data_IF_910454618872
#
_entry.id   IF_910454618872
#
_cell.length_a   1.000
_cell.length_b   1.000
_cell.length_c   1.000
_cell.angle_alpha   90.00
_cell.angle_beta   90.00
_cell.angle_gamma   90.00
#
_symmetry.space_group_name_H-M   'P 1'
#
loop_
_entity.id
_entity.type
_entity.pdbx_description
1 polymer ?
#
# COMPACT_ATOMS: atom_id res chain seq x y z
N UNK A 1 15.80 28.00 -4.39
CA UNK A 1 17.32 26.93 -3.65
C UNK A 1 16.90 25.68 -4.74
N UNK A 2 17.97 25.65 -5.32
CA UNK A 2 17.91 24.62 -6.69
C UNK A 2 17.28 23.21 -5.84
N UNK A 3 16.10 22.59 -6.44
CA UNK A 3 16.40 21.41 -6.64
C UNK A 3 16.72 20.75 -8.07
N UNK A 4 17.97 20.10 -8.39
CA UNK A 4 17.75 19.49 -9.09
C UNK A 4 18.21 18.26 -9.07
N UNK A 5 17.53 17.11 -10.35
CA UNK A 5 17.90 16.15 -10.29
C UNK A 5 17.32 14.79 -9.27
N UNK A 6 16.24 14.24 -10.01
CA UNK A 6 16.24 12.38 -10.00
C UNK A 6 15.83 12.48 -11.63
N UNK A 7 17.17 12.11 -12.12
CA UNK A 7 17.09 11.51 -13.47
C UNK A 7 16.95 9.98 -13.01
N UNK A 8 16.42 8.93 -14.07
CA UNK A 8 16.21 7.46 -14.17
C UNK A 8 17.68 7.07 -13.35
N UNK A 9 17.86 6.83 -12.50
CA UNK A 9 18.97 5.97 -11.45
C UNK A 9 18.62 4.08 -11.86
N UNK A 10 18.94 3.42 -12.78
CA UNK A 10 19.29 2.08 -13.28
C UNK A 10 20.57 2.45 -11.76
N UNK A 11 20.16 1.60 -10.70
CA UNK A 11 21.15 1.87 -9.98
C UNK A 11 21.46 0.25 -9.90
N UNK A 12 23.03 -0.49 -10.58
CA UNK A 12 23.24 -1.69 -10.35
C UNK A 12 24.19 -1.55 -9.05
N UNK A 13 23.28 -2.51 -8.34
CA UNK A 13 24.66 -3.29 -6.81
C UNK A 13 24.00 -2.58 -5.62
N UNK A 14 22.87 -3.42 -4.80
CA UNK A 14 23.73 -4.17 -3.55
C UNK A 14 22.82 -5.24 -2.83
N UNK A 15 23.20 -6.60 -3.17
CA UNK A 15 22.60 -7.51 -2.86
C UNK A 15 22.22 -7.56 -1.14
N UNK A 16 20.73 -7.22 -0.90
CA UNK A 16 20.70 -7.21 0.41
C UNK A 16 19.79 -8.61 0.46
N UNK A 17 19.67 -9.65 0.55
CA UNK A 17 18.84 -10.75 0.87
C UNK A 17 17.93 -10.83 1.35
N UNK A 18 16.77 -9.70 1.02
CA UNK A 18 15.23 -9.44 1.76
C UNK A 18 14.56 -10.42 0.55
N UNK A 19 13.12 -11.15 1.10
CA UNK A 19 12.89 -11.60 -0.02
C UNK A 19 12.33 -10.37 -0.87
N UNK A 20 12.98 -10.93 -1.82
CA UNK A 20 12.46 -10.25 -3.46
C UNK A 20 10.90 -10.36 -3.71
N UNK A 21 10.51 -9.46 -3.27
CA UNK A 21 8.69 -9.57 -3.93
C UNK A 21 9.11 -9.46 -5.04
N UNK A 22 8.69 -10.59 -5.97
CA UNK A 22 8.60 -10.33 -7.03
C UNK A 22 7.97 -9.78 -8.21
N UNK A 23 8.29 -8.59 -8.17
CA UNK A 23 7.92 -7.33 -8.73
C UNK A 23 8.51 -7.84 -10.36
N UNK A 24 7.63 -8.33 -11.22
CA UNK A 24 8.91 -9.27 -12.25
C UNK A 24 9.16 -8.03 -12.56
N UNK A 25 10.85 -8.08 -12.52
CA UNK A 25 11.72 -6.71 -13.33
C UNK A 25 11.22 -7.03 -14.90
N UNK A 26 10.81 -5.47 -15.14
CA UNK A 26 11.23 -5.80 -16.60
C UNK A 26 12.60 -6.20 -17.10
N UNK A 27 12.19 -6.88 -17.61
CA UNK A 27 13.72 -7.18 -18.47
C UNK A 27 14.75 -6.33 -19.37
N UNK A 28 15.81 -6.12 -18.65
CA UNK A 28 16.28 -5.47 -18.81
C UNK A 28 16.60 -5.09 -20.66
N UNK A 29 16.60 -6.62 -21.29
CA UNK A 29 16.62 -6.33 -23.19
C UNK A 29 15.52 -5.51 -23.52
N UNK A 30 14.58 -4.83 -22.47
CA UNK A 30 13.26 -4.20 -23.06
C UNK A 30 13.17 -2.75 -22.65
N UNK A 31 14.06 -2.59 -21.76
CA UNK A 31 14.50 -1.07 -21.03
C UNK A 31 15.08 -0.54 -21.98
N UNK A 32 16.32 -0.87 -23.01
CA UNK A 32 16.89 -0.69 -23.52
C UNK A 32 16.52 0.42 -24.62
N UNK A 33 15.00 0.20 -24.93
CA UNK A 33 14.23 0.53 -26.00
C UNK A 33 13.65 2.21 -25.68
N UNK A 34 13.32 2.33 -24.35
CA UNK A 34 12.81 3.54 -24.27
C UNK A 34 13.54 3.86 -22.63
N UNK A 35 14.47 4.70 -23.38
CA UNK A 35 15.18 5.38 -21.99
C UNK A 35 14.36 6.55 -21.59
N UNK A 36 14.49 6.95 -20.41
CA UNK A 36 13.82 8.17 -19.69
C UNK A 36 12.38 8.50 -20.09
N UNK A 37 11.31 7.34 -20.17
CA UNK A 37 10.16 7.75 -19.84
C UNK A 37 9.21 7.81 -18.83
N UNK A 38 8.54 9.16 -18.97
CA UNK A 38 7.98 9.63 -17.82
C UNK A 38 6.41 8.78 -18.09
N UNK A 39 6.06 8.96 -19.15
CA UNK A 39 5.06 8.76 -19.44
C UNK A 39 4.93 7.80 -20.70
N UNK A 40 4.10 6.61 -20.73
CA UNK A 40 4.07 5.67 -21.78
C UNK A 40 2.82 5.20 -21.70
N UNK A 41 1.51 5.78 -22.91
CA UNK A 41 0.02 5.77 -23.11
C UNK A 41 -0.23 4.70 -24.28
N UNK A 42 -1.07 3.72 -24.40
CA UNK A 42 -1.34 3.21 -26.13
C UNK A 42 -2.25 4.18 -26.61
N UNK A 43 -3.14 4.75 -25.93
CA UNK A 43 -4.37 5.70 -26.84
C UNK A 43 -3.28 6.94 -26.99
N UNK A 44 -3.58 8.07 -25.82
CA UNK A 44 -3.38 9.34 -26.24
C UNK A 44 -2.65 9.56 -24.65
N UNK A 45 -1.94 10.91 -24.63
CA UNK A 45 -2.06 11.67 -23.54
C UNK A 45 -2.59 13.27 -23.64
N UNK A 46 -3.33 13.41 -22.91
CA UNK A 46 -3.86 14.83 -22.77
C UNK A 46 -3.40 15.10 -22.06
N UNK A 47 -2.71 16.41 -21.80
CA UNK A 47 -2.10 17.63 -20.42
C UNK A 47 -2.34 19.06 -20.11
N UNK A 48 -3.16 18.80 -19.18
CA UNK A 48 -4.45 19.88 -18.94
C UNK A 48 -4.21 20.78 -17.41
N UNK A 49 -3.67 22.09 -17.71
CA UNK A 49 -3.34 23.05 -16.58
C UNK A 49 -1.89 22.49 -15.67
N UNK A 50 -1.09 23.12 -15.70
CA UNK A 50 0.18 23.54 -14.85
C UNK A 50 0.39 22.22 -14.34
N UNK A 51 1.14 21.22 -15.43
CA UNK A 51 1.94 20.34 -15.27
C UNK A 51 3.21 20.41 -14.84
N UNK A 52 4.28 19.21 -15.10
CA UNK A 52 5.49 18.79 -14.78
C UNK A 52 5.87 17.99 -15.03
N UNK A 53 6.08 17.70 -16.38
CA UNK A 53 6.54 16.45 -16.68
C UNK A 53 8.38 16.52 -17.12
N UNK A 54 9.11 15.46 -16.35
CA UNK A 54 10.58 15.14 -16.25
C UNK A 54 10.93 13.93 -16.91
N UNK A 55 11.30 14.04 -18.50
CA UNK A 55 11.59 12.58 -19.01
C UNK A 55 10.69 12.65 -20.58
N UNK A 56 10.46 11.70 -21.44
CA UNK A 56 9.86 11.35 -22.31
C UNK A 56 8.41 10.66 -22.35
N UNK A 57 7.42 11.33 -22.86
CA UNK A 57 6.42 11.16 -23.27
C UNK A 57 6.26 10.02 -24.72
N UNK A 58 5.58 8.89 -24.78
CA UNK A 58 5.43 8.16 -25.48
C UNK A 58 3.80 7.58 -25.95
N UNK A 59 3.16 7.75 -26.57
CA UNK A 59 1.72 7.76 -26.75
C UNK A 59 1.47 7.15 -28.56
N UNK A 60 0.94 6.19 -28.24
CA UNK A 60 0.02 5.31 -29.12
C UNK A 60 -0.50 5.86 -30.17
N UNK A 61 -1.64 7.12 -29.67
CA UNK A 61 -2.85 8.11 -30.24
C UNK A 61 -1.71 9.35 -30.23
N UNK A 62 -3.16 10.64 -30.43
CA UNK A 62 -2.57 12.00 -30.04
C UNK A 62 -1.83 12.39 -28.44
N UNK A 63 -1.14 13.50 -28.84
CA UNK A 63 -0.57 13.67 -27.63
C UNK A 63 -1.34 15.76 -27.46
N UNK A 64 -1.95 15.93 -26.53
CA UNK A 64 -2.31 17.30 -26.86
C UNK A 64 -2.35 17.62 -25.53
N UNK A 65 -1.94 19.54 -25.56
CA UNK A 65 -2.01 20.48 -24.46
C UNK A 65 -2.59 20.83 -24.69
N UNK A 66 -3.92 21.35 -23.21
CA UNK A 66 -5.12 22.13 -23.47
C UNK A 66 -4.90 22.82 -22.28
N UNK A 67 -4.95 24.33 -22.18
CA UNK A 67 -5.17 25.21 -21.56
C UNK A 67 -3.65 25.70 -20.93
N UNK A 68 -4.12 26.84 -20.02
CA UNK A 68 -3.10 27.82 -19.55
C UNK A 68 -2.80 27.58 -18.14
N UNK A 69 -1.36 27.52 -17.91
CA UNK A 69 -0.85 27.21 -16.98
C UNK A 69 0.73 27.05 -17.11
N UNK A 70 1.13 27.38 -15.77
CA UNK A 70 2.93 27.15 -15.59
C UNK A 70 3.28 25.75 -15.53
N UNK A 71 3.47 25.26 -17.62
CA UNK A 71 3.44 24.10 -18.33
C UNK A 71 5.24 23.78 -18.01
N UNK A 72 5.94 22.77 -17.37
CA UNK A 72 7.24 22.29 -18.00
C UNK A 72 7.25 21.18 -18.34
N UNK A 73 7.79 21.00 -19.34
CA UNK A 73 8.30 19.65 -19.99
C UNK A 73 10.00 19.55 -20.16
N UNK A 74 10.46 18.31 -19.63
CA UNK A 74 12.02 18.19 -20.02
C UNK A 74 12.06 16.84 -20.12
N UNK A 75 12.08 16.50 -22.19
CA UNK A 75 12.07 15.22 -22.80
C UNK A 75 11.30 15.87 -24.03
N UNK A 76 11.89 14.54 -24.72
CA UNK A 76 11.08 14.32 -26.00
C UNK A 76 9.26 13.68 -26.29
N UNK A 77 8.66 14.11 -26.98
CA UNK A 77 7.16 13.78 -27.10
C UNK A 77 7.38 12.93 -28.49
N UNK A 78 6.86 11.60 -28.64
CA UNK A 78 6.98 10.50 -29.58
C UNK A 78 5.62 9.76 -29.37
N UNK A 79 4.81 10.51 -30.40
CA UNK A 79 3.30 10.10 -30.72
C UNK A 79 3.24 9.09 -32.12
N UNK A 80 2.35 8.32 -32.13
CA UNK A 80 2.03 8.24 -33.76
C UNK A 80 0.96 9.09 -34.45
N UNK A 81 0.52 10.18 -33.83
CA UNK A 81 -0.51 10.89 -34.17
C UNK A 81 -0.08 12.18 -33.85
N UNK A 82 -1.04 13.11 -34.39
CA UNK A 82 -0.47 14.46 -34.08
C UNK A 82 -0.34 15.18 -32.95
N UNK A 83 0.63 15.59 -32.52
CA UNK A 83 1.12 16.66 -31.30
C UNK A 83 0.37 17.91 -31.35
N UNK A 84 -0.49 18.06 -30.53
CA UNK A 84 -1.15 19.32 -30.96
C UNK A 84 -0.88 20.24 -29.19
N UNK A 85 -1.07 21.45 -29.80
CA UNK A 85 -1.13 22.68 -28.54
C UNK A 85 -2.22 23.59 -28.72
N UNK A 86 -2.82 24.01 -28.05
CA UNK A 86 -3.98 25.22 -27.53
C UNK A 86 -3.17 26.32 -27.95
N UNK A 87 -3.71 27.39 -29.00
CA UNK A 87 -2.69 28.04 -29.62
C UNK A 87 -2.21 29.07 -28.58
N UNK A 88 -3.35 29.11 -28.07
CA UNK A 88 -2.49 30.86 -26.63
C UNK A 88 -1.45 30.01 -25.57
N UNK A 89 -1.36 29.08 -25.66
CA UNK A 89 -0.64 28.31 -24.84
C UNK A 89 0.64 27.56 -25.13
N UNK A 90 0.30 26.53 -26.62
CA UNK A 90 1.54 26.28 -27.24
C UNK A 90 2.67 27.70 -27.28
N UNK A 91 2.44 28.66 -27.42
CA UNK A 91 3.60 29.50 -27.16
C UNK A 91 4.86 29.58 -25.83
N UNK A 92 3.80 29.35 -24.48
CA UNK A 92 4.53 29.25 -23.23
C UNK A 92 5.08 28.04 -23.56
N UNK A 93 4.65 26.64 -23.58
CA UNK A 93 5.31 25.56 -23.64
C UNK A 93 6.55 25.59 -24.29
N UNK A 94 6.27 26.31 -25.58
CA UNK A 94 7.61 26.28 -26.71
C UNK A 94 8.51 27.17 -26.13
N UNK A 95 8.21 27.88 -25.28
CA UNK A 95 9.11 29.77 -25.33
C UNK A 95 9.78 29.28 -24.21
N UNK A 96 9.31 28.93 -23.02
CA UNK A 96 9.51 28.89 -21.60
C UNK A 96 10.49 27.94 -21.01
N UNK A 97 9.90 26.06 -20.85
CA UNK A 97 10.75 25.56 -20.22
C UNK A 97 10.05 23.98 -21.09
N UNK A 98 9.86 23.96 -22.07
CA UNK A 98 9.93 22.61 -23.03
C UNK A 98 11.40 22.50 -23.70
N UNK A 99 12.00 21.47 -23.16
CA UNK A 99 13.02 20.94 -23.84
C UNK A 99 13.39 19.72 -24.71
N UNK A 100 12.09 19.20 -25.10
CA UNK A 100 11.67 17.95 -25.54
C UNK A 100 11.57 17.92 -27.48
N UNK A 101 11.83 17.26 -27.90
CA UNK A 101 11.63 17.30 -29.49
C UNK A 101 10.32 16.61 -29.95
N UNK A 102 9.17 17.26 -30.31
CA UNK A 102 7.88 15.93 -31.29
C UNK A 102 8.70 15.36 -32.47
N UNK A 103 8.16 14.07 -32.11
CA UNK A 103 8.41 13.30 -33.13
C UNK A 103 7.02 12.36 -32.84
N UNK A 104 6.54 11.93 -34.70
CA UNK A 104 5.77 11.29 -34.91
C UNK A 104 6.40 9.87 -35.26
N UNK A 105 5.86 8.62 -34.91
CA UNK A 105 6.13 7.64 -35.29
C UNK A 105 5.43 6.89 -35.76
N UNK A 106 5.19 6.25 -36.82
CA UNK A 106 4.16 5.47 -37.74
C UNK A 106 3.89 4.11 -36.76
N UNK A 107 5.27 3.57 -36.22
CA UNK A 107 5.06 2.04 -35.85
C UNK A 107 5.41 2.31 -34.32
N UNK A 108 4.77 3.19 -33.42
CA UNK A 108 4.20 3.15 -31.71
C UNK A 108 4.30 1.42 -31.26
N UNK A 109 3.96 0.53 -32.02
CA UNK A 109 3.36 -0.63 -31.17
C UNK A 109 4.88 -1.52 -30.91
N UNK A 110 6.11 -0.99 -31.86
CA UNK A 110 7.03 -1.39 -31.59
C UNK A 110 7.97 -0.91 -30.19
N UNK A 111 7.30 -0.14 -29.67
CA UNK A 111 7.59 0.54 -28.25
C UNK A 111 6.86 -0.19 -27.13
N UNK A 112 5.57 0.07 -27.74
CA UNK A 112 3.94 -0.47 -26.17
C UNK A 112 4.76 -1.61 -26.22
N UNK A 113 4.45 -2.57 -27.35
CA UNK A 113 4.29 -4.04 -27.40
C UNK A 113 5.80 -4.41 -26.52
N UNK A 114 6.52 -4.04 -26.63
CA UNK A 114 8.11 -4.51 -26.23
C UNK A 114 8.09 -3.89 -24.43
N UNK A 115 6.94 -3.29 -23.84
CA UNK A 115 7.28 -2.85 -22.40
C UNK A 115 6.04 -3.71 -21.93
N UNK A 116 5.22 -4.16 -22.13
CA UNK A 116 4.09 -4.65 -21.94
C UNK A 116 3.83 -6.59 -22.61
N UNK A 117 4.57 -7.21 -21.68
CA UNK A 117 4.37 -8.84 -22.24
C UNK A 117 2.83 -9.02 -21.53
N UNK A 118 2.14 -9.43 -22.01
CA UNK A 118 0.66 -10.11 -21.41
C UNK A 118 0.54 -10.41 -19.95
N UNK A 119 1.59 -11.46 -19.57
CA UNK A 119 2.61 -11.99 -18.67
C UNK A 119 2.76 -11.46 -17.60
N UNK A 120 2.69 -9.73 -17.67
CA UNK A 120 3.19 -8.87 -16.72
C UNK A 120 2.08 -8.44 -15.41
N UNK A 121 0.68 -8.76 -16.24
CA UNK A 121 -0.09 -7.90 -15.56
C UNK A 121 -1.19 -9.66 -15.21
N UNK A 122 -0.86 -10.73 -15.46
CA UNK A 122 -1.51 -11.63 -14.93
C UNK A 122 -1.03 -12.93 -14.33
N UNK A 123 0.26 -12.35 -13.81
CA UNK A 123 0.93 -13.14 -12.79
C UNK A 123 0.63 -13.35 -11.35
N UNK A 124 -0.33 -14.23 -10.87
CA UNK A 124 -0.99 -14.45 -9.75
C UNK A 124 0.03 -15.33 -8.56
N UNK A 125 1.54 -15.14 -9.04
CA UNK A 125 2.04 -15.42 -8.24
C UNK A 125 2.91 -15.24 -7.33
N UNK A 126 2.78 -14.17 -7.27
CA UNK A 126 2.95 -12.64 -6.29
C UNK A 126 2.46 -12.30 -5.32
N UNK A 127 1.44 -13.33 -5.13
CA UNK A 127 0.57 -13.23 -3.96
C UNK A 127 0.76 -14.21 -2.96
N UNK A 128 1.32 -13.21 -1.97
CA UNK A 128 1.77 -14.47 -0.45
C UNK A 128 0.61 -14.95 0.04
N UNK A 129 0.78 -16.74 0.30
CA UNK A 129 0.01 -17.56 0.75
C UNK A 129 -0.47 -16.76 1.77
N UNK A 130 -1.71 -17.37 2.43
CA UNK A 130 -2.33 -17.41 3.91
C UNK A 130 -1.43 -18.63 4.81
N UNK A 131 -1.42 -17.98 5.58
CA UNK A 131 -0.17 -19.31 6.63
C UNK A 131 -1.12 -20.06 7.13
N UNK A 132 -1.75 -21.48 6.79
CA UNK A 132 -2.32 -23.32 7.35
C UNK A 132 -2.28 -22.12 8.92
N UNK A 133 -3.65 -22.42 9.33
CA UNK A 133 -3.98 -22.39 10.67
C UNK A 133 -5.20 -23.38 11.12
N UNK A 134 -5.93 -23.95 9.71
CA UNK A 134 -6.90 -24.48 10.02
C UNK A 134 -6.61 -25.99 10.94
N UNK A 135 -5.80 -26.69 10.48
CA UNK A 135 -5.55 -27.65 10.95
C UNK A 135 -4.44 -28.08 12.42
N UNK A 136 -4.26 -26.56 12.98
CA UNK A 136 -3.81 -26.19 13.98
C UNK A 136 -4.63 -27.04 15.27
N UNK A 137 -3.71 -27.62 15.98
CA UNK A 137 -3.94 -28.72 17.28
C UNK A 137 -3.92 -27.25 18.43
N UNK A 138 -4.85 -27.15 19.25
CA UNK A 138 -4.78 -26.46 20.26
C UNK A 138 -4.70 -27.14 21.59
N UNK A 139 -3.77 -26.95 22.34
CA UNK A 139 -3.46 -27.93 23.46
C UNK A 139 -4.20 -27.30 24.86
N UNK A 140 -4.03 -25.87 24.40
CA UNK A 140 -4.66 -24.81 25.65
C UNK A 140 -6.30 -24.64 25.42
N UNK A 141 -7.36 -24.77 25.51
CA UNK A 141 -8.83 -24.17 25.34
C UNK A 141 -9.17 -22.89 26.88
N UNK A 142 -9.48 -21.85 26.86
CA UNK A 142 -9.71 -20.56 27.41
C UNK A 142 -11.33 -20.29 27.34
N UNK A 143 -11.97 -20.03 28.47
CA UNK A 143 -13.19 -19.28 28.38
C UNK A 143 -12.80 -17.95 27.36
N UNK A 144 -13.36 -17.36 28.51
CA UNK A 144 -13.34 -15.34 28.41
C UNK A 144 -11.94 -15.29 29.65
N UNK A 145 -10.79 -14.74 28.90
CA UNK A 145 -9.63 -14.13 29.45
C UNK A 145 -9.59 -12.09 29.54
N UNK A 146 -9.94 -11.69 30.70
CA UNK A 146 -9.38 -10.38 31.01
C UNK A 146 -8.08 -10.17 31.40
N UNK A 147 -7.52 -9.28 30.82
CA UNK A 147 -5.91 -8.39 30.91
C UNK A 147 -6.25 -7.45 31.35
N UNK A 148 -6.88 -6.93 33.13
CA UNK A 148 -6.38 -6.30 33.58
C UNK A 148 -6.11 -5.93 35.19
N UNK A 149 -6.47 -4.61 35.40
CA UNK A 149 -5.73 -4.54 37.15
C UNK A 149 -6.65 -5.20 37.47
N UNK A 150 -8.26 -5.71 37.67
CA UNK A 150 -8.66 -6.41 38.42
C UNK A 150 -9.20 -8.26 37.57
N UNK A 151 -8.03 -8.58 37.14
CA UNK A 151 -7.96 -10.06 36.68
C UNK A 151 -8.24 -10.37 38.16
N UNK A 152 -8.97 -11.60 38.29
CA UNK A 152 -8.98 -12.66 39.13
C UNK A 152 -8.34 -13.96 38.56
N UNK A 153 -7.33 -14.72 39.29
CA UNK A 153 -6.39 -14.61 40.41
C UNK A 153 -5.59 -13.39 39.92
N UNK A 154 -5.32 -12.10 40.08
CA UNK A 154 -4.64 -11.13 40.08
C UNK A 154 -3.47 -11.45 39.50
N UNK A 155 -2.97 -11.07 38.43
CA UNK A 155 -2.27 -11.62 37.10
C UNK A 155 -0.59 -10.93 37.41
N UNK A 156 0.59 -11.38 37.36
CA UNK A 156 1.93 -10.56 37.49
C UNK A 156 1.45 -9.18 36.67
N UNK A 157 2.77 -8.40 37.42
CA UNK A 157 2.55 -7.09 37.12
C UNK A 157 4.43 -6.53 36.32
N UNK A 158 4.09 -6.85 35.26
CA UNK A 158 5.83 -6.26 34.89
C UNK A 158 6.30 -4.83 35.52
N UNK A 159 7.68 -4.21 35.18
CA UNK A 159 8.48 -2.98 36.21
C UNK A 159 7.51 -2.03 35.26
N UNK A 160 6.70 -1.54 34.44
CA UNK A 160 5.78 -0.54 34.16
C UNK A 160 4.85 -0.58 34.61
N UNK A 161 4.16 -1.71 35.07
CA UNK A 161 3.05 -1.72 36.51
C UNK A 161 2.14 -2.17 35.46
N UNK A 162 2.13 -3.39 34.07
CA UNK A 162 1.17 -3.66 33.59
C UNK A 162 0.94 -5.50 33.67
N UNK A 163 -0.31 -5.22 34.30
CA UNK A 163 -0.75 -6.69 34.31
C UNK A 163 -0.72 -7.82 32.81
N UNK A 164 0.11 -8.85 33.02
CA UNK A 164 0.36 -9.73 31.90
C UNK A 164 -0.07 -10.86 31.97
N UNK A 165 -0.32 -11.62 30.84
CA UNK A 165 -0.71 -12.79 30.62
C UNK A 165 0.41 -13.02 29.50
N UNK A 166 0.95 -14.56 29.48
CA UNK A 166 1.92 -14.83 28.83
C UNK A 166 0.89 -16.15 28.25
N UNK A 167 1.56 -16.46 27.10
CA UNK A 167 0.71 -17.72 25.95
C UNK A 167 1.99 -18.25 25.39
N UNK A 168 2.44 -19.62 25.63
CA UNK A 168 3.57 -20.26 25.10
C UNK A 168 3.29 -21.40 24.72
N UNK A 169 1.93 -21.68 24.17
CA UNK A 169 1.69 -23.06 23.55
C UNK A 169 0.35 -22.66 22.59
N UNK A 170 0.00 -23.19 21.90
CA UNK A 170 -1.13 -23.12 20.77
C UNK A 170 -2.14 -23.43 21.19
N UNK A 171 -2.90 -21.82 21.68
CA UNK A 171 -4.11 -21.52 22.87
C UNK A 171 -5.19 -21.49 22.16
N UNK A 172 -6.10 -21.31 22.40
CA UNK A 172 -7.71 -20.65 21.78
C UNK A 172 -8.83 -20.14 22.93
N UNK A 173 -9.63 -19.41 22.61
CA UNK A 173 -10.08 -18.11 23.36
C UNK A 173 -11.10 -18.05 22.99
N UNK A 174 -12.50 -18.55 23.93
CA UNK A 174 -13.56 -17.67 23.20
C UNK A 174 -13.64 -15.96 23.49
N UNK A 175 -13.02 -15.32 24.23
CA UNK A 175 -12.81 -13.89 24.22
C UNK A 175 -11.60 -13.35 25.29
N UNK A 176 -10.69 -12.79 24.41
CA UNK A 176 -9.73 -12.04 25.16
C UNK A 176 -9.74 -10.55 25.27
N UNK A 177 -10.19 -9.89 26.31
CA UNK A 177 -10.05 -8.41 26.41
C UNK A 177 -8.81 -7.87 27.13
N UNK A 178 -8.12 -6.98 26.07
CA UNK A 178 -7.00 -6.33 26.66
C UNK A 178 -6.99 -5.02 27.21
N UNK A 179 -6.96 -4.92 28.52
CA UNK A 179 -7.62 -3.24 28.89
C UNK A 179 -6.43 -2.72 30.00
N UNK A 180 -5.74 -1.95 29.70
CA UNK A 180 -4.56 -1.52 30.64
C UNK A 180 -3.87 -2.61 30.87
N UNK A 181 -3.52 -4.17 29.95
CA UNK A 181 -2.54 -5.06 30.87
C UNK A 181 -1.94 -5.23 29.14
N UNK A 182 -1.35 -6.06 29.36
CA UNK A 182 -0.39 -6.89 28.33
C UNK A 182 -0.46 -8.17 27.91
N UNK A 183 -0.91 -9.02 26.75
CA UNK A 183 -0.49 -9.90 26.41
C UNK A 183 0.28 -10.79 26.10
N UNK A 184 1.43 -11.50 26.28
CA UNK A 184 3.29 -11.95 26.13
C UNK A 184 3.04 -12.80 25.41
N UNK A 185 2.95 -13.06 23.97
CA UNK A 185 3.05 -14.12 23.09
C UNK A 185 4.55 -14.78 22.97
N UNK A 186 5.09 -15.30 23.69
CA UNK A 186 6.17 -16.26 23.88
C UNK A 186 6.40 -17.36 22.96
N UNK A 187 7.12 -17.13 21.75
CA UNK A 187 7.61 -18.09 20.89
C UNK A 187 9.07 -18.75 20.93
N UNK A 188 10.14 -18.48 22.33
CA UNK A 188 11.11 -18.68 22.53
C UNK A 188 11.23 -20.33 21.92
N UNK A 189 10.03 -21.33 22.39
CA UNK A 189 10.77 -22.74 22.44
C UNK A 189 10.09 -23.08 20.94
N UNK A 190 9.56 -22.13 20.13
CA UNK A 190 8.96 -22.57 18.58
C UNK A 190 7.40 -21.82 18.31
N UNK A 191 7.01 -22.37 17.51
CA UNK A 191 5.89 -21.37 16.84
C UNK A 191 4.73 -21.27 17.75
N UNK A 192 4.09 -20.85 17.86
CA UNK A 192 3.10 -20.09 18.86
C UNK A 192 1.39 -19.81 17.78
N UNK A 193 0.63 -20.32 17.98
CA UNK A 193 -0.88 -20.42 17.86
C UNK A 193 -2.00 -19.38 18.61
N UNK A 194 -2.86 -18.67 18.36
CA UNK A 194 -3.76 -18.03 18.99
C UNK A 194 -4.78 -17.68 18.77
N UNK A 195 -5.63 -18.50 18.91
CA UNK A 195 -7.03 -18.20 18.31
C UNK A 195 -7.79 -17.90 19.29
N UNK A 196 -8.38 -16.62 18.89
CA UNK A 196 -9.62 -15.93 19.47
C UNK A 196 -10.67 -15.42 18.99
N UNK A 197 -12.37 -16.13 19.59
CA UNK A 197 -13.21 -15.81 18.97
C UNK A 197 -13.62 -14.12 19.08
N UNK A 198 -13.24 -13.62 19.86
CA UNK A 198 -13.85 -12.22 20.44
C UNK A 198 -12.25 -11.57 21.07
N UNK A 199 -11.55 -10.80 19.88
CA UNK A 199 -10.51 -9.83 20.35
C UNK A 199 -10.90 -8.38 20.56
N UNK A 200 -10.71 -7.88 21.81
CA UNK A 200 -10.58 -6.13 22.31
C UNK A 200 -9.34 -6.05 22.55
N UNK A 201 -9.28 -4.42 22.62
CA UNK A 201 -8.45 -3.81 23.35
C UNK A 201 -9.01 -2.62 23.74
N UNK A 202 -8.38 -2.02 25.02
CA UNK A 202 -9.29 -0.61 25.26
C UNK A 202 -7.84 -0.08 26.62
N UNK A 203 -8.14 1.02 27.17
CA UNK A 203 -7.36 1.82 28.04
C UNK A 203 -8.29 1.84 29.29
N UNK A 204 -7.06 1.39 30.27
CA UNK A 204 -7.70 1.71 31.60
C UNK A 204 -6.58 2.64 32.42
N UNK A 205 -6.84 3.35 33.13
CA UNK A 205 -5.65 4.44 33.77
C UNK A 205 -4.86 4.98 33.09
N UNK A 206 -5.26 5.40 32.07
CA UNK A 206 -3.97 5.88 30.72
C UNK A 206 -3.29 5.01 30.11
N UNK A 207 -3.14 3.56 30.90
CA UNK A 207 -2.67 2.24 30.14
C UNK A 207 -3.38 1.91 28.75
N UNK A 208 -2.65 1.66 27.88
CA UNK A 208 -3.49 0.79 27.10
C UNK A 208 -3.27 -0.96 26.99
N UNK A 209 -3.85 -1.05 26.75
CA UNK A 209 -3.75 -2.62 26.38
C UNK A 209 -3.41 -3.25 25.09
N UNK A 210 -2.11 -3.99 24.71
CA UNK A 210 -1.73 -4.72 23.86
C UNK A 210 -1.49 -6.08 23.69
N UNK A 211 -0.42 -6.66 22.82
CA UNK A 211 -0.35 -7.65 22.86
C UNK A 211 1.42 -7.49 21.98
N UNK A 212 2.14 -8.15 23.07
CA UNK A 212 3.66 -8.18 22.35
C UNK A 212 3.80 -9.46 22.03
N UNK A 213 4.96 -9.69 20.93
CA UNK A 213 5.64 -10.92 20.93
C UNK A 213 7.04 -11.34 21.01
N UNK A 214 7.69 -11.97 21.91
CA UNK A 214 8.71 -12.31 22.35
C UNK A 214 9.25 -13.81 21.73
N UNK A 215 10.72 -13.79 21.48
CA UNK A 215 11.02 -14.60 20.84
C UNK A 215 11.73 -15.27 19.45
N UNK A 216 12.34 -15.51 18.42
CA UNK A 216 12.54 -15.71 17.39
C UNK A 216 12.14 -16.61 15.92
N UNK A 217 10.83 -17.37 16.94
CA UNK A 217 10.17 -17.81 16.18
C UNK A 217 8.66 -17.33 15.89
N UNK A 218 7.74 -17.36 14.66
CA UNK A 218 6.41 -17.10 14.33
C UNK A 218 5.52 -16.94 15.37
N UNK A 219 4.82 -16.33 15.49
CA UNK A 219 3.43 -16.25 16.22
C UNK A 219 2.23 -15.77 15.00
N UNK A 220 1.37 -16.65 15.36
CA UNK A 220 0.38 -16.71 14.28
C UNK A 220 -0.63 -16.62 15.57
N UNK A 221 -1.43 -15.08 15.47
CA UNK A 221 -2.79 -14.40 15.86
C UNK A 221 -4.02 -15.17 14.53
N UNK A 222 -4.74 -15.42 15.36
CA UNK A 222 -6.29 -16.00 14.75
C UNK A 222 -7.64 -15.29 14.87
N UNK A 223 -8.05 -14.38 14.60
CA UNK A 223 -9.03 -13.07 15.60
C UNK A 223 -10.18 -12.73 14.36
N UNK A 224 -10.66 -12.32 15.07
CA UNK A 224 -11.75 -11.20 14.36
C UNK A 224 -11.33 -9.82 14.12
N UNK A 225 -11.79 -8.72 13.60
CA UNK A 225 -10.69 -7.35 13.79
C UNK A 225 -11.36 -6.62 14.60
N UNK A 226 -10.72 -5.97 15.72
CA UNK A 226 -11.06 -5.02 16.56
C UNK A 226 -10.84 -3.99 16.35
N UNK A 227 -11.82 -3.28 16.44
CA UNK A 227 -12.36 -1.79 16.10
C UNK A 227 -10.69 -1.17 16.95
N UNK A 228 -10.19 -1.70 18.07
CA UNK A 228 -9.26 -0.75 18.16
C UNK A 228 -8.07 -2.06 18.14
N UNK A 229 -7.03 -1.62 17.37
CA UNK A 229 -5.38 -2.56 17.41
C UNK A 229 -4.54 -2.27 18.11
N UNK A 230 -3.49 -3.07 18.86
CA UNK A 230 -2.69 -2.66 19.95
C UNK A 230 -1.44 -4.04 19.51
N UNK A 231 -0.97 -3.96 18.60
CA UNK A 231 -0.73 -5.75 18.36
C UNK A 231 0.85 -5.77 18.21
N UNK A 232 1.83 -6.55 18.87
CA UNK A 232 3.00 -6.43 18.83
C UNK A 232 3.73 -5.31 18.93
N UNK A 233 3.63 -4.80 19.89
CA UNK A 233 4.22 -3.48 19.91
C UNK A 233 5.31 -3.32 21.42
N UNK A 234 5.88 -2.26 21.93
CA UNK A 234 6.63 -2.56 23.09
C UNK A 234 6.16 -0.92 23.65
N UNK A 235 5.88 -1.23 25.18
CA UNK A 235 6.11 0.29 25.61
C UNK A 235 7.31 0.76 25.81
N UNK A 236 7.48 1.66 25.61
CA UNK A 236 9.11 3.06 25.87
C UNK A 236 9.10 3.14 26.94
N UNK A 237 7.88 3.23 28.30
CA UNK A 237 7.67 3.70 29.45
C UNK A 237 7.58 4.86 29.30
N UNK A 238 7.28 5.82 28.78
CA UNK A 238 6.41 6.70 29.00
C UNK A 238 4.97 6.99 28.74
N UNK A 239 4.63 6.43 28.03
CA UNK A 239 3.25 5.91 27.44
C UNK A 239 3.35 5.95 26.01
N UNK A 240 4.21 6.14 25.02
CA UNK A 240 4.39 5.59 24.02
C UNK A 240 4.32 4.25 23.72
N UNK A 241 4.49 4.19 22.05
CA UNK A 241 4.66 2.98 21.59
C UNK A 241 5.64 2.58 20.44
N UNK A 242 6.65 1.67 20.71
CA UNK A 242 7.01 1.22 19.62
C UNK A 242 6.70 0.03 18.73
N UNK A 243 7.13 -0.33 17.22
CA UNK A 243 6.30 -1.55 16.49
C UNK A 243 7.03 -2.58 17.44
N UNK A 244 7.29 -3.74 17.96
CA UNK A 244 7.91 -4.98 18.26
C UNK A 244 8.57 -5.28 17.37
N UNK A 245 9.54 -6.46 17.64
CA UNK A 245 10.63 -6.92 16.91
C UNK A 245 10.02 -8.40 16.28
N UNK A 246 8.89 -9.57 17.48
CA UNK A 246 8.58 -10.24 16.93
C UNK A 246 8.06 -10.25 15.68
N UNK A 247 7.96 -12.15 14.59
CA UNK A 247 7.27 -12.05 13.58
C UNK A 247 6.36 -12.66 14.36
N UNK A 248 5.29 -11.79 13.53
CA UNK A 248 3.76 -12.09 14.00
C UNK A 248 2.50 -12.28 12.39
N UNK A 249 2.33 -13.60 12.30
CA UNK A 249 1.27 -13.30 11.26
C UNK A 249 -0.26 -13.25 11.54
N UNK A 250 -1.14 -12.39 11.52
CA UNK A 250 -2.41 -11.77 11.98
C UNK A 250 -3.48 -12.17 11.00
N UNK A 251 -3.76 -13.35 11.31
CA UNK A 251 -4.98 -13.95 10.22
C UNK A 251 -6.52 -13.48 11.02
N UNK A 252 -6.89 -12.60 9.88
CA UNK A 252 -8.31 -11.92 10.48
C UNK A 252 -9.55 -12.77 9.69
N UNK A 253 -10.18 -13.16 10.36
CA UNK A 253 -11.37 -13.88 10.31
C UNK A 253 -12.73 -13.29 9.95
N UNK A 254 -13.50 -13.56 9.40
CA UNK A 254 -14.49 -12.66 8.96
C UNK A 254 -15.65 -13.16 10.54
N UNK A 255 -16.41 -11.94 10.79
CA UNK A 255 -17.85 -12.38 12.04
C UNK A 255 -18.38 -13.67 11.67
N UNK A 256 -18.47 -14.11 12.52
CA UNK A 256 -20.04 -15.52 12.34
C UNK A 256 -21.22 -14.96 11.49
N UNK A 257 -21.51 -13.78 12.18
CA UNK A 257 -22.71 -13.06 11.77
C UNK A 257 -22.54 -12.22 9.91
N UNK A 258 -21.58 -12.80 9.60
CA UNK A 258 -21.35 -11.75 8.28
C UNK A 258 -20.62 -10.02 8.62
N UNK A 259 -19.62 -9.67 7.84
CA UNK A 259 -19.24 -8.58 7.94
C UNK A 259 -19.94 -7.41 7.11
N UNK A 260 -20.98 -6.68 7.12
CA UNK A 260 -20.79 -5.82 6.11
C UNK A 260 -20.03 -4.53 5.94
N UNK A 261 -19.27 -4.22 7.39
CA UNK A 261 -18.41 -2.67 7.36
C UNK A 261 -16.87 -4.16 8.40
N UNK A 262 -15.63 -3.58 8.22
CA UNK A 262 -14.49 -4.11 8.83
C UNK A 262 -14.09 -3.09 9.11
N UNK A 263 -13.51 -2.88 9.85
CA UNK A 263 -12.31 -1.59 10.38
C UNK A 263 -11.55 -2.28 11.00
N UNK A 264 -10.22 -2.00 10.74
CA UNK A 264 -8.89 -2.85 11.09
C UNK A 264 -8.34 -1.12 11.92
N UNK A 265 -8.09 -1.52 12.82
CA UNK A 265 -7.51 -0.13 13.90
C UNK A 265 -8.49 1.23 13.47
N UNK A 266 -8.51 1.95 14.43
CA UNK A 266 -8.73 2.82 14.58
C UNK A 266 -8.00 4.27 14.60
N UNK A 267 -8.67 5.64 14.06
CA UNK A 267 -8.11 6.88 13.63
C UNK A 267 -7.25 7.34 15.04
N UNK A 268 -7.96 6.86 16.53
CA UNK A 268 -7.65 7.27 17.31
C UNK A 268 -6.32 6.83 17.39
N UNK A 269 -5.11 7.67 18.23
CA UNK A 269 -4.01 7.43 18.92
C UNK A 269 -3.85 6.33 19.29
N UNK A 270 -4.95 4.97 19.62
CA UNK A 270 -5.04 4.13 20.40
C UNK A 270 -4.67 2.25 19.66
N UNK A 271 -4.38 2.77 18.63
CA UNK A 271 -4.07 1.59 17.25
C UNK A 271 -2.58 1.86 16.68
N UNK A 272 -1.72 0.56 16.76
CA UNK A 272 -0.54 0.15 15.70
C UNK A 272 -0.05 -0.85 15.55
N UNK A 273 0.58 -1.50 14.56
CA UNK A 273 -0.06 -3.02 13.93
C UNK A 273 1.59 -3.01 13.53
N UNK A 274 2.18 -4.37 14.20
CA UNK A 274 3.40 -4.97 13.86
C UNK A 274 3.15 -6.17 13.30
N UNK A 275 2.54 -6.63 12.08
CA UNK A 275 2.44 -7.61 11.83
C UNK A 275 1.97 -7.96 10.08
N UNK A 276 1.97 -9.54 9.44
CA UNK A 276 1.53 -9.80 8.33
C UNK A 276 0.49 -9.67 8.27
N UNK A 277 -1.04 -9.41 7.64
CA UNK A 277 -1.90 -9.18 7.93
C UNK A 277 -2.47 -10.04 6.83
N UNK A 278 -2.96 -11.01 6.93
CA UNK A 278 -4.32 -11.67 6.17
C UNK A 278 -5.57 -11.83 6.30
N UNK A 279 -6.14 -11.21 5.46
CA UNK A 279 -7.86 -11.40 5.44
C UNK A 279 -8.38 -11.34 4.15
N UNK A 280 -9.07 -12.78 4.39
CA UNK A 280 -9.93 -13.23 2.92
C UNK A 280 -11.62 -13.60 3.21
N UNK A 281 -11.69 -12.95 3.73
CA UNK A 281 -13.05 -12.17 3.41
C UNK A 281 -13.77 -11.38 2.66
N UNK A 282 -15.38 -11.29 2.96
CA UNK A 282 -16.22 -10.33 2.04
C UNK A 282 -16.71 -9.17 2.22
N UNK A 283 -16.57 -8.46 3.08
CA UNK A 283 -17.27 -7.28 3.79
C UNK A 283 -17.38 -6.26 2.28
N UNK A 284 -18.89 -5.74 2.44
CA UNK A 284 -19.12 -4.16 1.88
C UNK A 284 -18.21 -3.28 1.37
N UNK A 285 -17.08 -3.46 2.72
CA UNK A 285 -16.07 -2.91 2.47
C UNK A 285 -14.84 -3.23 4.04
N UNK A 286 -13.68 -2.98 3.28
CA UNK A 286 -12.71 -3.20 4.68
C UNK A 286 -11.88 -1.48 4.88
N UNK A 287 -11.96 -0.92 6.20
CA UNK A 287 -11.02 -0.19 5.68
C UNK A 287 -9.98 -0.78 7.20
N UNK A 288 -8.86 0.34 6.96
CA UNK A 288 -7.23 0.46 7.38
C UNK A 288 -7.06 1.81 7.96
N UNK A 289 -6.68 2.19 9.64
CA UNK A 289 -6.83 3.26 10.04
C UNK A 289 -5.23 3.36 10.74
N UNK A 290 -4.83 2.23 11.05
CA UNK A 290 -3.55 2.16 12.09
C UNK A 290 -2.22 2.66 11.51
N UNK A 291 -1.37 2.86 12.39
CA UNK A 291 -0.24 2.74 11.83
C UNK A 291 0.46 1.24 11.77
N UNK A 292 1.15 0.56 10.78
CA UNK A 292 1.06 -0.89 10.64
C UNK A 292 2.60 -0.91 9.82
N UNK A 293 3.26 -2.15 10.43
CA UNK A 293 4.57 -2.41 9.53
C UNK A 293 4.15 -3.65 9.39
N UNK A 294 4.82 -4.57 8.33
CA UNK A 294 4.45 -5.75 7.65
C UNK A 294 3.48 -5.62 6.53
N UNK A 295 3.29 -7.19 5.91
CA UNK A 295 2.56 -6.76 4.63
C UNK A 295 1.21 -7.07 4.41
N UNK A 296 0.38 -6.56 4.19
CA UNK A 296 -0.84 -6.45 3.82
C UNK A 296 -1.28 -7.52 2.81
N UNK A 297 -1.78 -8.49 2.97
CA UNK A 297 -2.48 -9.40 1.75
C UNK A 297 -4.01 -10.02 2.05
N UNK A 298 -5.01 -9.21 1.39
CA UNK A 298 -6.21 -8.97 1.40
C UNK A 298 -6.63 -9.83 -0.34
N UNK A 299 -8.19 -10.70 0.01
CA UNK A 299 -8.58 -11.34 -0.69
C UNK A 299 -9.42 -10.70 -1.56
N UNK A 300 -10.81 -10.69 -2.18
CA UNK A 300 -11.85 -10.53 -2.43
C UNK A 300 -12.40 -9.04 -2.00
N UNK A 301 -12.59 -8.06 -0.78
CA UNK A 301 -12.73 -6.79 -0.28
C UNK A 301 -12.75 -5.88 -1.17
N UNK A 302 -13.75 -5.23 -1.57
CA UNK A 302 -13.28 -3.55 -1.34
C UNK A 302 -12.60 -2.91 -0.24
N UNK A 303 -11.69 -2.15 -0.51
CA UNK A 303 -10.75 -1.64 0.51
C UNK A 303 -10.32 -0.15 0.50
N UNK A 304 -10.75 0.40 1.81
CA UNK A 304 -9.88 1.84 1.71
C UNK A 304 -8.76 1.87 3.09
N UNK A 305 -7.72 2.84 2.33
CA UNK A 305 -6.78 3.31 3.55
C UNK A 305 -6.94 4.45 4.23
N UNK A 306 -7.30 4.71 5.17
CA UNK A 306 -7.73 5.98 5.69
C UNK A 306 -6.63 7.19 5.79
N UNK A 307 -6.82 8.49 6.09
CA UNK A 307 -5.40 9.57 5.80
C UNK A 307 -4.87 9.45 7.20
N UNK A 308 -4.93 8.32 8.33
CA UNK A 308 -3.98 8.54 9.11
C UNK A 308 -3.38 6.99 9.32
N UNK A 309 -3.57 6.32 8.05
CA UNK A 309 -2.86 4.91 8.16
C UNK A 309 -1.55 5.05 7.08
N UNK A 310 -0.40 4.42 8.43
CA UNK A 310 0.25 4.49 7.61
C UNK A 310 1.18 3.37 7.30
N UNK A 311 2.05 2.92 6.44
CA UNK A 311 2.75 1.25 6.39
C UNK A 311 3.92 1.08 5.93
N UNK A 312 4.76 0.49 6.65
CA UNK A 312 6.22 0.56 6.05
C UNK A 312 5.80 -1.52 6.20
N UNK A 313 5.67 -1.71 4.72
CA UNK A 313 5.59 -3.43 3.98
C UNK A 313 4.93 -3.04 3.02
N UNK A 314 4.12 -4.32 2.11
CA UNK A 314 3.76 -4.11 0.82
C UNK A 314 2.34 -4.63 1.15
N UNK A 315 1.46 -4.61 0.10
CA UNK A 315 0.23 -4.33 0.04
C UNK A 315 -0.29 -5.31 -1.08
N UNK A 316 -1.31 -6.38 -1.29
CA UNK A 316 -1.57 -7.47 -2.12
C UNK A 316 -3.03 -7.03 -2.23
N UNK A 317 -3.93 -6.26 -2.72
CA UNK A 317 -5.07 -6.15 -2.78
C UNK A 317 -5.77 -7.30 -4.12
N UNK A 318 -6.63 -8.65 -3.76
CA UNK A 318 -7.06 -8.97 -4.64
C UNK A 318 -8.31 -8.74 -5.08
N UNK A 319 -9.19 -8.03 -4.46
CA UNK A 319 -10.26 -7.14 -4.45
C UNK A 319 -10.57 -6.21 -5.54
N UNK A 320 -11.51 -7.56 -6.75
CA UNK A 320 -11.95 -6.66 -8.22
C UNK A 320 -12.60 -5.41 -8.08
N UNK A 321 -13.49 -5.01 -6.88
CA UNK A 321 -14.57 -3.22 -7.21
C UNK A 321 -13.53 -2.24 -6.68
N UNK A 322 -12.66 -1.86 -5.63
CA UNK A 322 -12.18 -1.16 -5.24
C UNK A 322 -10.85 -1.19 -4.80
N UNK A 323 -9.77 -0.07 -5.03
CA UNK A 323 -8.76 -0.32 -4.07
C UNK A 323 -8.47 1.41 -3.73
N UNK A 324 -8.98 2.23 -2.56
CA UNK A 324 -8.76 3.78 -2.47
C UNK A 324 -7.81 3.51 -1.74
N UNK A 325 -6.67 4.59 -1.65
CA UNK A 325 -5.77 4.96 -0.79
C UNK A 325 -5.34 6.41 -0.48
N UNK A 326 -5.85 6.94 0.86
CA UNK A 326 -5.27 8.17 1.40
C UNK A 326 -4.27 8.01 2.58
N UNK A 327 -3.63 7.16 2.36
CA UNK A 327 -2.60 6.90 3.46
C UNK A 327 -1.30 7.42 3.05
N UNK A 328 -0.07 6.79 4.05
CA UNK A 328 1.50 6.72 3.82
C UNK A 328 1.60 5.36 3.43
N UNK A 329 2.78 5.27 2.40
CA UNK A 329 2.85 3.92 2.47
C UNK A 329 4.52 3.70 2.00
N UNK A 330 5.39 2.93 2.80
CA UNK A 330 6.80 2.79 2.08
C UNK A 330 6.66 1.11 2.07
N UNK A 331 6.41 0.92 0.80
CA UNK A 331 6.76 -0.35 0.21
C UNK A 331 6.05 -0.67 -1.36
N UNK A 332 5.75 -1.63 -1.69
CA UNK A 332 4.86 -1.58 -2.78
C UNK A 332 3.80 -2.34 -2.89
N UNK A 333 2.47 -1.55 -4.13
CA UNK A 333 1.20 -1.92 -3.78
C UNK A 333 1.48 -3.05 -5.39
N UNK A 334 0.10 -4.14 -5.01
CA UNK A 334 -0.45 -5.03 -6.08
C UNK A 334 -1.88 -5.04 -6.00
N UNK A 335 -2.74 -4.23 -6.85
CA UNK A 335 -3.99 -4.41 -6.56
C UNK A 335 -4.57 -5.01 -7.91
N UNK A 336 -5.46 -6.31 -7.91
CA UNK A 336 -6.83 -6.21 -8.86
C UNK A 336 -7.92 -5.71 -8.86
N UNK A 337 -8.05 -3.78 -8.65
CA UNK A 337 -9.22 -3.89 -8.46
C UNK A 337 -9.56 -2.71 -9.58
N UNK A 338 -10.84 -2.71 -9.76
CA UNK A 338 -11.61 -1.97 -11.40
C UNK A 338 -11.44 -0.40 -11.14
N UNK A 339 -11.55 -0.43 -9.87
CA UNK A 339 -10.78 1.29 -9.78
C UNK A 339 -10.20 1.84 -8.70
N UNK A 340 -9.00 2.57 -9.00
CA UNK A 340 -7.61 2.76 -8.51
C UNK A 340 -7.94 3.92 -8.18
N UNK A 341 -7.60 4.77 -6.64
CA UNK A 341 -7.48 5.91 -6.08
C UNK A 341 -7.12 6.26 -5.69
N UNK A 342 -5.55 7.07 -5.43
CA UNK A 342 -4.87 7.36 -4.73
C UNK A 342 -4.90 9.21 -4.44
N UNK A 343 -5.82 8.91 -3.16
CA UNK A 343 -6.37 10.27 -2.69
C UNK A 343 -5.37 11.56 -2.00
N UNK A 344 -5.70 12.74 -1.50
CA UNK A 344 -5.00 13.61 -0.92
C UNK A 344 -6.06 14.66 0.18
N UNK A 345 -6.22 13.92 1.01
CA UNK A 345 -6.75 14.94 2.01
C UNK A 345 -6.06 15.47 2.87
N UNK A 346 -4.61 16.28 2.63
CA UNK A 346 -3.95 17.71 2.84
C UNK A 346 -3.36 17.07 4.26
N UNK A 347 -3.55 15.92 4.34
CA UNK A 347 -2.69 15.51 5.80
C UNK A 347 -0.95 15.22 6.02
N UNK A 348 -0.99 14.87 4.61
CA UNK A 348 0.68 14.51 4.77
C UNK A 348 0.75 15.20 2.70
N UNK A 349 1.85 16.55 2.98
CA UNK A 349 2.28 17.20 2.01
C UNK A 349 2.93 16.16 1.12
N UNK A 350 3.93 15.77 1.59
CA UNK A 350 5.15 15.18 1.46
C UNK A 350 4.76 13.08 1.09
N UNK A 351 5.66 12.78 0.14
CA UNK A 351 5.60 11.32 -0.55
C UNK A 351 4.45 10.34 0.34
N UNK A 352 3.67 10.47 -0.51
CA UNK A 352 2.38 9.11 0.20
C UNK A 352 2.78 7.84 -0.47
N UNK A 353 3.29 8.06 -1.49
CA UNK A 353 3.31 6.38 -1.82
C UNK A 353 5.39 6.66 -2.40
N UNK A 354 5.92 5.42 -1.31
CA UNK A 354 6.91 5.43 -1.61
C UNK A 354 7.17 3.70 -2.36
N UNK A 355 7.03 3.29 -3.33
CA UNK A 355 7.47 2.19 -3.83
C UNK A 355 6.70 2.05 -5.16
N UNK A 356 6.65 0.51 -5.62
CA UNK A 356 6.03 1.12 -7.20
C UNK A 356 4.54 0.76 -6.95
N UNK A 357 3.55 0.66 -7.63
CA UNK A 357 2.14 0.03 -7.79
C UNK A 357 1.56 -0.16 -9.17
N UNK A 358 1.48 -1.18 -9.00
CA UNK A 358 0.95 -2.69 -10.27
C UNK A 358 -0.84 -2.84 -9.64
N UNK A 359 -1.62 -2.47 -11.19
CA UNK A 359 -2.86 -2.67 -11.12
C UNK A 359 -3.17 -3.14 -12.29
N UNK A 360 -3.15 -4.23 -12.40
CA UNK A 360 -3.25 -5.41 -13.40
C UNK A 360 -4.57 -5.45 -13.94
N UNK A 361 -5.31 -4.97 -13.43
CA UNK A 361 -7.34 -5.00 -13.90
C UNK A 361 -7.96 -4.01 -13.51
N UNK A 362 -7.43 -2.67 -13.61
CA UNK A 362 -7.95 -1.25 -13.41
C UNK A 362 -8.48 -1.26 -14.46
N UNK A 363 -9.96 -0.59 -14.86
CA UNK A 363 -10.31 0.21 -15.65
C UNK A 363 -10.07 1.13 -15.32
N UNK A 364 -10.16 1.88 -14.06
CA UNK A 364 -10.07 3.65 -13.71
C UNK A 364 -9.20 3.67 -12.73
N UNK A 365 -7.92 4.57 -12.77
CA UNK A 365 -6.69 5.01 -12.09
C UNK A 365 -6.83 6.43 -12.02
N UNK A 366 -6.85 7.03 -10.77
CA UNK A 366 -6.16 8.61 -9.91
C UNK A 366 -5.63 8.49 -9.07
N UNK A 367 -4.67 9.88 -9.70
CA UNK A 367 -3.72 9.80 -8.38
C UNK A 367 -3.78 11.63 -8.16
N UNK A 368 -4.24 11.89 -6.83
CA UNK A 368 -3.68 13.26 -6.69
C UNK A 368 -2.66 13.62 -5.62
N UNK A 369 -2.20 12.73 -5.20
CA UNK A 369 -1.42 12.74 -4.19
C UNK A 369 0.17 12.57 -4.70
N UNK A 370 1.19 12.57 -4.03
CA UNK A 370 2.79 12.22 -4.35
C UNK A 370 3.27 11.28 -4.44
N UNK A 371 3.83 10.44 -5.33
CA UNK A 371 3.94 9.14 -5.53
C UNK A 371 5.71 9.17 -6.02
N UNK A 372 6.30 8.30 -5.48
CA UNK A 372 7.58 8.12 -5.70
C UNK A 372 8.08 6.39 -5.99
N UNK A 373 8.05 6.14 -7.19
CA UNK A 373 8.39 4.69 -8.01
C UNK A 373 7.40 4.66 -9.50
N UNK A 374 7.24 3.60 -9.86
CA UNK A 374 6.43 3.06 -11.38
C UNK A 374 5.34 2.95 -10.87
N UNK A 375 4.68 3.24 -11.91
CA UNK A 375 3.14 2.95 -11.67
C UNK A 375 2.75 1.74 -13.18
N UNK A 376 2.30 0.96 -13.26
CA UNK A 376 1.88 -0.54 -14.22
C UNK A 376 0.59 -0.56 -14.27
N UNK A 377 -0.60 -0.19 -14.74
CA UNK A 377 -1.82 -0.36 -15.10
C UNK A 377 -1.82 -0.54 -16.46
N UNK A 378 -3.53 -1.58 -16.50
CA UNK A 378 -4.01 -2.08 -17.33
C UNK A 378 -5.65 -0.70 -17.84
N UNK A 379 -5.53 0.30 -16.98
CA UNK A 379 -6.79 1.15 -17.21
C UNK A 379 -6.37 1.85 -18.48
N UNK A 380 -8.10 1.66 -18.91
CA UNK A 380 -8.60 2.32 -19.79
C UNK A 380 -8.40 4.02 -19.79
N UNK A 381 -8.12 4.38 -17.94
CA UNK A 381 -8.58 5.72 -18.09
C UNK A 381 -7.07 6.18 -16.99
N UNK A 382 -6.74 6.86 -17.22
CA UNK A 382 -5.56 7.40 -15.87
C UNK A 382 -5.69 9.01 -15.96
N UNK A 383 -6.12 9.10 -14.54
CA UNK A 383 -5.95 10.56 -14.36
C UNK A 383 -5.17 11.11 -13.09
N UNK A 384 -4.04 11.95 -13.45
CA UNK A 384 -3.71 12.69 -12.30
C UNK A 384 -4.25 14.09 -12.45
N UNK A 385 -4.61 14.68 -11.15
CA UNK A 385 -5.03 15.57 -11.06
C UNK A 385 -4.59 16.28 -9.73
N UNK A 386 -4.99 17.31 -9.29
CA UNK A 386 -5.33 18.02 -7.88
C UNK A 386 -3.49 18.58 -7.81
N UNK A 387 -3.51 19.72 -7.07
CA UNK A 387 -2.56 20.65 -6.83
C UNK A 387 -1.29 19.89 -5.72
N UNK A 388 -1.60 18.81 -5.62
CA UNK A 388 -0.32 18.04 -4.53
C UNK A 388 -0.13 16.49 -5.61
N UNK A 389 -0.52 16.44 -6.83
CA UNK A 389 -0.29 15.19 -7.73
C UNK A 389 1.36 15.64 -8.22
N UNK A 390 2.12 14.24 -7.71
CA UNK A 390 3.12 14.55 -8.63
C UNK A 390 4.04 12.69 -8.51
N UNK A 391 4.42 12.39 -9.29
CA UNK A 391 4.65 11.27 -9.89
C UNK A 391 6.38 11.09 -10.13
N UNK A 392 7.34 11.19 -9.14
CA UNK A 392 8.53 10.58 -9.52
C UNK A 392 8.93 8.90 -10.12
N UNK A 393 8.65 8.57 -11.00
CA UNK A 393 8.52 7.63 -11.75
C UNK A 393 8.17 7.60 -13.06
N UNK A 394 8.31 5.95 -13.62
CA UNK A 394 7.42 5.92 -14.74
C UNK A 394 5.97 5.63 -14.89
N UNK A 395 4.73 6.08 -15.17
CA UNK A 395 4.24 6.08 -15.99
C UNK A 395 3.29 4.83 -16.58
N UNK A 396 3.03 3.62 -16.86
CA UNK A 396 2.95 2.71 -17.62
C UNK A 396 1.51 2.45 -17.67
N UNK A 397 0.78 3.05 -18.85
CA UNK A 397 -0.40 2.97 -19.42
C UNK A 397 -1.03 2.67 -20.68
N UNK A 398 -0.75 1.42 -21.04
CA UNK A 398 -0.52 0.91 -22.36
C UNK A 398 -2.12 1.43 -22.81
N UNK A 399 -3.70 0.78 -21.73
CA UNK A 399 -4.88 1.33 -22.46
C UNK A 399 -5.32 2.39 -22.62
N UNK A 400 -4.48 3.29 -21.72
CA UNK A 400 -5.62 4.25 -21.07
C UNK A 400 -5.30 5.63 -21.59
N UNK A 401 -5.81 6.61 -22.01
CA UNK A 401 -6.17 7.89 -22.22
C UNK A 401 -5.66 8.61 -21.07
N UNK A 402 -4.71 8.75 -21.15
CA UNK A 402 -3.81 9.40 -20.06
C UNK A 402 -4.26 11.19 -19.94
N UNK A 403 -4.45 11.57 -18.50
CA UNK A 403 -4.91 12.98 -18.12
C UNK A 403 -3.94 13.98 -17.17
N UNK A 404 -3.31 14.71 -17.69
CA UNK A 404 -2.86 15.32 -16.27
C UNK A 404 -2.62 16.34 -16.45
N UNK A 405 -3.35 16.84 -15.04
CA UNK A 405 -3.27 18.70 -15.02
C UNK A 405 -4.83 18.38 -14.27
N UNK A 406 -5.81 19.82 -13.90
CA UNK A 406 -6.74 19.71 -13.24
C UNK A 406 -7.74 19.75 -14.32
N UNK A 407 -8.67 19.23 -13.49
CA UNK A 407 -9.90 19.25 -14.74
C UNK A 407 -10.84 20.57 -14.09
#
# INVERSE_FOLDING_TARGET
MNMKKMVSCLVAGSMLTMAVSAFAQIPETQVSTINNAAVVAFDGVNAHQSMNIEGDVYAGGQVKFDNAGENYLDGDIISSQEVSYQDEYSAILKDTNRKGVDKVEENMSKYLDAYYPDTYLTDDSVKPETPAYEDVEYTSAQGWVGVNAWSYPSLPTDENGYPYYTISENTSFDGLSVQGGKVVIDTTNGPVYVKVNQLSFSTDNDKKGYIEVVGDNPAYLISQAPGEAMVNVVDTGDGTFDFGTGDLKWIIVPSQWGDSWVSIGSTSANSMICADIYYDGEPQNLSFNAPTKGDIVLGSAPVSFGNTFTLEGDIYSYGTSKFDFDGKITGDIVTKAETVRFANSGQYADERVTGNVNAINATSYEVSCHMVGNTVTSAETFNIYGGGANIEGTVYAPKADVKIGTT
#
